data_IF_391361700465
#
_entry.id   IF_391361700465
#
_cell.length_a   1.000
_cell.length_b   1.000
_cell.length_c   1.000
_cell.angle_alpha   90.00
_cell.angle_beta   90.00
_cell.angle_gamma   90.00
#
_symmetry.space_group_name_H-M   'P 1'
#
loop_
_entity.id
_entity.type
_entity.pdbx_description
1 polymer ?
#
# COMPACT_ATOMS: atom_id res chain seq x y z
N UNK A 1 23.79 -11.96 -9.66
CA UNK A 1 24.77 -11.45 -8.66
C UNK A 1 22.82 -10.81 -8.04
N UNK A 2 22.71 -11.43 -6.93
CA UNK A 2 21.41 -10.79 -6.09
C UNK A 2 22.01 -11.28 -4.77
N UNK A 3 21.78 -10.54 -3.69
CA UNK A 3 22.09 -10.69 -2.37
C UNK A 3 22.92 -9.90 -1.39
N UNK A 4 23.79 -9.31 -1.98
CA UNK A 4 24.04 -8.08 -1.34
C UNK A 4 23.25 -6.99 -0.52
N UNK A 5 22.39 -6.28 -1.75
CA UNK A 5 21.93 -5.23 -1.17
C UNK A 5 20.41 -5.41 0.12
N UNK A 6 19.69 -6.49 -0.22
CA UNK A 6 18.96 -6.44 0.94
C UNK A 6 19.33 -6.83 2.12
N UNK A 7 20.90 -7.32 2.43
CA UNK A 7 21.49 -7.70 3.50
C UNK A 7 21.70 -6.32 3.98
N UNK A 8 22.41 -5.05 3.59
CA UNK A 8 23.19 -3.72 3.31
C UNK A 8 21.96 -3.09 4.24
N UNK A 9 20.96 -2.84 3.65
CA UNK A 9 19.88 -2.13 4.47
C UNK A 9 19.18 -2.11 6.25
N UNK A 10 19.01 -3.86 5.29
CA UNK A 10 18.75 -3.94 7.43
C UNK A 10 19.97 -4.07 8.42
N UNK A 11 21.21 -4.40 7.84
CA UNK A 11 22.17 -3.99 8.49
C UNK A 11 22.56 -3.17 8.90
N UNK A 12 22.74 -2.00 7.78
CA UNK A 12 22.28 -0.09 8.46
C UNK A 12 21.11 0.13 9.19
N UNK A 13 19.97 -0.48 9.12
CA UNK A 13 18.91 -0.19 10.16
C UNK A 13 19.50 -0.19 11.16
N UNK A 14 19.67 -1.75 11.68
CA UNK A 14 19.89 -2.37 12.89
C UNK A 14 21.29 -1.19 13.82
N UNK A 15 22.59 -1.11 12.44
CA UNK A 15 23.70 -0.55 13.26
C UNK A 15 23.21 1.29 13.67
N UNK A 16 21.98 1.86 13.45
CA UNK A 16 21.19 2.86 13.37
C UNK A 16 20.87 2.54 15.02
N UNK A 17 19.94 1.41 15.00
CA UNK A 17 19.15 1.81 15.99
C UNK A 17 20.20 1.04 17.36
N UNK A 18 21.60 0.60 17.39
CA UNK A 18 22.22 0.22 18.35
C UNK A 18 23.13 0.94 18.51
N UNK A 19 23.79 2.57 17.33
CA UNK A 19 24.17 3.05 17.60
C UNK A 19 23.46 4.48 18.69
N UNK A 20 22.44 4.40 18.59
CA UNK A 20 21.20 4.97 19.49
C UNK A 20 20.96 4.50 20.64
N UNK A 21 21.28 3.44 21.08
CA UNK A 21 21.00 2.81 22.14
C UNK A 21 22.19 2.95 22.89
N UNK A 22 23.78 2.93 22.26
CA UNK A 22 24.91 2.73 22.44
C UNK A 22 25.21 4.09 23.18
N UNK A 23 24.79 5.06 22.71
CA UNK A 23 24.76 6.60 23.06
C UNK A 23 24.04 7.02 24.17
N UNK A 24 23.32 6.49 24.50
CA UNK A 24 22.23 6.49 25.71
C UNK A 24 22.25 5.79 26.63
N UNK A 25 23.67 4.72 26.84
CA UNK A 25 24.03 3.96 28.08
C UNK A 25 25.06 4.71 29.50
N UNK A 26 25.38 5.51 28.16
CA UNK A 26 26.99 6.23 28.75
C UNK A 26 26.05 7.32 29.93
N UNK A 27 24.90 7.56 29.80
CA UNK A 27 23.97 8.90 30.69
C UNK A 27 23.54 8.39 32.03
N UNK A 28 23.80 7.04 32.07
CA UNK A 28 23.01 6.16 33.04
C UNK A 28 23.69 6.00 34.73
N UNK A 29 25.22 6.49 34.47
CA UNK A 29 26.57 6.06 35.67
C UNK A 29 26.52 7.69 36.64
N UNK A 30 25.44 8.11 36.32
CA UNK A 30 25.71 9.96 36.90
C UNK A 30 23.95 10.05 38.37
N UNK A 31 23.92 8.93 38.77
CA UNK A 31 22.81 9.12 39.31
C UNK A 31 23.51 8.94 41.15
N UNK A 32 22.73 10.07 41.49
CA UNK A 32 23.47 10.68 43.02
C UNK A 32 22.22 10.33 43.84
N UNK A 33 22.74 9.93 44.66
CA UNK A 33 21.53 8.82 45.71
C UNK A 33 21.13 9.93 46.87
N UNK A 34 19.52 9.89 46.37
CA UNK A 34 19.09 10.06 47.65
C UNK A 34 17.02 10.01 47.12
N UNK A 35 16.38 9.93 47.96
CA UNK A 35 15.00 9.14 47.89
C UNK A 35 14.53 10.38 46.73
N UNK A 36 14.36 11.56 47.01
CA UNK A 36 13.75 12.27 45.94
C UNK A 36 14.56 12.68 45.00
N UNK A 37 15.69 12.42 44.82
CA UNK A 37 16.63 13.23 43.99
C UNK A 37 16.62 11.90 42.74
N UNK A 38 16.66 9.97 43.46
CA UNK A 38 16.59 9.33 42.49
C UNK A 38 14.77 9.52 41.73
N UNK A 39 14.24 9.54 42.25
CA UNK A 39 12.40 9.78 41.66
C UNK A 39 12.59 10.84 40.30
N UNK A 40 13.17 11.59 40.67
CA UNK A 40 13.17 12.85 39.80
C UNK A 40 14.36 12.64 38.57
N UNK A 41 15.10 11.90 38.97
CA UNK A 41 16.16 11.59 37.69
C UNK A 41 15.65 9.98 36.74
N UNK A 42 14.77 9.79 37.62
CA UNK A 42 14.49 8.29 37.08
C UNK A 42 13.10 8.62 36.10
N UNK A 43 12.55 9.98 36.67
CA UNK A 43 11.51 10.64 35.45
C UNK A 43 11.96 11.45 34.37
N UNK A 44 12.92 11.70 34.66
CA UNK A 44 13.68 12.67 33.53
C UNK A 44 14.05 11.01 32.41
N UNK A 45 14.84 10.21 33.13
CA UNK A 45 15.25 8.83 32.18
C UNK A 45 14.08 8.40 31.33
N UNK A 46 12.81 8.21 31.89
CA UNK A 46 11.88 7.54 31.82
C UNK A 46 11.22 8.80 30.45
N UNK A 47 11.27 9.77 30.72
CA UNK A 47 10.67 10.95 29.78
C UNK A 47 11.69 10.61 28.28
N UNK A 48 13.17 10.97 28.24
CA UNK A 48 14.05 10.62 27.91
C UNK A 48 14.04 9.67 26.98
N UNK A 49 14.01 8.43 27.33
CA UNK A 49 13.55 7.26 26.75
C UNK A 49 11.92 7.33 25.47
N UNK A 50 11.12 7.83 26.42
CA UNK A 50 9.59 8.01 25.66
C UNK A 50 9.62 8.92 24.59
N UNK A 51 10.62 9.89 24.68
CA UNK A 51 11.17 11.28 23.66
C UNK A 51 12.06 10.27 22.52
N UNK A 52 12.33 9.30 22.93
CA UNK A 52 13.66 8.61 22.03
C UNK A 52 12.45 7.67 21.41
N UNK A 53 11.55 6.93 22.03
CA UNK A 53 10.99 5.67 21.36
C UNK A 53 9.66 6.69 20.16
N UNK A 54 9.28 8.12 20.75
CA UNK A 54 8.57 8.66 19.90
C UNK A 54 9.27 8.79 18.59
N UNK A 55 10.95 9.50 18.78
CA UNK A 55 11.29 10.09 17.35
C UNK A 55 11.81 8.77 16.74
N UNK A 56 11.81 7.28 17.03
CA UNK A 56 11.91 6.21 16.26
C UNK A 56 10.80 5.90 15.83
N UNK A 57 9.52 5.91 16.37
CA UNK A 57 8.33 5.34 15.71
C UNK A 57 7.75 6.55 14.68
N UNK A 58 8.50 7.99 14.71
CA UNK A 58 8.24 8.67 13.79
C UNK A 58 8.85 8.69 12.06
N UNK A 59 10.54 7.81 12.30
CA UNK A 59 11.35 7.89 11.50
C UNK A 59 10.82 6.75 10.84
N UNK A 60 10.22 5.53 11.95
CA UNK A 60 9.57 4.13 11.30
C UNK A 60 8.45 4.31 10.59
N UNK A 61 7.89 5.77 10.72
CA UNK A 61 6.16 6.04 10.25
C UNK A 61 6.55 6.24 8.64
N UNK A 62 7.62 7.46 8.15
CA UNK A 62 8.07 7.94 7.28
C UNK A 62 8.66 6.59 6.20
N UNK A 63 9.58 5.76 6.78
CA UNK A 63 10.07 4.42 5.89
C UNK A 63 8.76 3.53 5.70
N UNK A 64 8.25 3.19 6.49
CA UNK A 64 6.87 2.62 6.04
C UNK A 64 6.40 3.22 4.76
N UNK A 65 5.99 4.58 4.66
CA UNK A 65 4.93 4.95 3.88
C UNK A 65 6.20 4.58 2.56
N UNK A 66 7.36 5.03 3.04
CA UNK A 66 7.84 4.93 1.41
C UNK A 66 8.24 3.30 1.08
N UNK A 67 8.24 2.95 2.15
CA UNK A 67 8.30 1.40 1.78
C UNK A 67 6.83 0.89 1.24
N UNK A 68 6.07 0.95 1.94
CA UNK A 68 4.70 0.95 0.92
C UNK A 68 4.42 1.53 -0.25
N UNK A 69 4.59 2.64 -0.47
CA UNK A 69 4.32 3.12 -1.93
C UNK A 69 5.44 2.67 -3.17
N UNK A 70 6.44 2.43 -2.83
CA UNK A 70 7.70 1.16 -3.58
C UNK A 70 7.15 0.11 -3.61
N UNK A 71 6.81 -0.24 -2.55
CA UNK A 71 6.32 -2.06 -2.96
C UNK A 71 4.79 -2.10 -3.85
N UNK A 72 4.21 -0.94 -3.55
CA UNK A 72 2.81 -0.86 -4.36
C UNK A 72 3.12 -0.93 -5.68
N UNK A 73 4.21 0.39 -5.97
CA UNK A 73 4.47 0.62 -7.46
C UNK A 73 5.21 -0.47 -7.91
N UNK A 74 5.69 -1.49 -7.72
CA UNK A 74 7.21 -2.46 -7.99
C UNK A 74 6.39 -3.13 -9.27
N UNK A 75 5.12 -3.53 -9.71
CA UNK A 75 4.99 -4.56 -10.81
C UNK A 75 4.64 -3.75 -11.78
N UNK A 76 4.34 -2.73 -11.75
CA UNK A 76 4.27 -1.50 -13.22
C UNK A 76 5.40 -2.28 -14.19
N UNK A 77 6.34 -2.71 -14.09
CA UNK A 77 8.00 -2.67 -14.38
C UNK A 77 8.19 -4.47 -14.35
N UNK A 78 7.84 -5.33 -14.14
CA UNK A 78 8.22 -6.88 -14.02
C UNK A 78 9.01 -7.07 -13.08
N UNK A 79 8.11 -6.85 -11.36
CA UNK A 79 8.62 -6.83 -9.88
C UNK A 79 8.11 -8.20 -9.24
N UNK A 80 7.57 -7.75 -8.40
CA UNK A 80 7.22 -9.05 -7.45
C UNK A 80 5.53 -9.76 -7.97
N UNK A 81 4.76 -10.65 -7.15
CA UNK A 81 3.75 -11.22 -7.74
C UNK A 81 2.82 -10.14 -6.66
N UNK A 82 1.21 -10.01 -7.09
CA UNK A 82 1.02 -9.20 -6.14
C UNK A 82 0.57 -9.79 -4.58
N UNK A 83 0.49 -11.24 -4.42
CA UNK A 83 0.75 -11.72 -3.19
C UNK A 83 1.75 -11.73 -2.55
N UNK A 84 2.93 -11.38 -3.30
CA UNK A 84 4.45 -11.21 -2.31
C UNK A 84 4.42 -9.70 -1.95
N UNK A 85 3.58 -8.82 -2.62
CA UNK A 85 3.73 -7.39 -2.45
C UNK A 85 2.59 -7.14 -1.60
N UNK A 86 1.95 -7.86 -1.29
CA UNK A 86 0.31 -7.97 0.32
C UNK A 86 1.49 -8.25 1.50
N UNK A 87 2.31 -9.58 1.14
CA UNK A 87 2.76 -10.03 2.31
C UNK A 87 4.28 -9.45 2.53
N UNK A 88 4.77 -8.69 1.82
CA UNK A 88 5.89 -7.26 2.19
C UNK A 88 4.86 -6.01 2.77
N UNK A 89 4.17 -5.58 2.43
CA UNK A 89 3.30 -4.52 3.33
C UNK A 89 2.94 -5.13 4.30
N UNK A 90 2.39 -6.57 4.51
CA UNK A 90 2.14 -7.24 6.14
C UNK A 90 3.34 -6.87 7.16
N UNK A 91 4.26 -7.49 6.57
CA UNK A 91 5.66 -7.29 7.17
C UNK A 91 5.86 -6.23 7.40
N UNK A 92 6.22 -5.31 7.19
CA UNK A 92 5.72 -3.77 7.60
C UNK A 92 5.24 -2.82 8.55
N UNK A 93 3.15 -3.64 8.40
CA UNK A 93 2.51 -3.58 9.27
C UNK A 93 2.75 -4.17 11.05
N UNK A 94 3.31 -5.23 10.47
CA UNK A 94 3.48 -6.24 11.66
C UNK A 94 5.18 -5.06 12.65
N UNK A 95 5.69 -5.17 11.90
CA UNK A 95 7.28 -4.27 12.34
C UNK A 95 6.45 -2.93 12.89
N UNK A 96 5.99 -2.15 12.03
CA UNK A 96 5.38 -1.14 13.42
C UNK A 96 4.71 -1.44 14.27
N UNK A 97 3.41 -2.44 14.48
CA UNK A 97 2.83 -3.04 15.79
C UNK A 97 4.01 -3.32 16.62
N UNK A 98 5.25 -3.96 16.21
CA UNK A 98 6.10 -4.44 17.20
C UNK A 98 6.81 -3.39 18.27
N UNK A 99 7.01 -2.21 17.39
CA UNK A 99 7.46 -1.23 18.20
C UNK A 99 6.68 0.24 18.62
N UNK A 100 4.87 -0.65 18.93
CA UNK A 100 3.84 0.00 19.60
C UNK A 100 3.90 1.48 19.36
N UNK A 101 4.02 1.22 17.50
CA UNK A 101 3.23 2.54 17.27
C UNK A 101 1.91 2.49 17.08
N UNK A 102 1.33 3.77 16.98
CA UNK A 102 -0.46 4.20 17.37
C UNK A 102 -1.35 3.55 15.86
N UNK A 103 -1.83 2.98 16.40
CA UNK A 103 -2.82 2.17 15.18
C UNK A 103 -3.21 3.41 14.46
N UNK A 104 -3.68 4.78 14.61
CA UNK A 104 -4.22 5.49 13.70
C UNK A 104 -2.94 5.83 12.32
N UNK A 105 -1.33 5.65 13.28
CA UNK A 105 -0.20 6.04 12.34
C UNK A 105 0.12 4.83 11.38
N UNK A 106 -0.14 3.67 11.72
CA UNK A 106 0.09 2.57 11.19
C UNK A 106 -1.02 2.59 9.85
N UNK A 107 -2.22 3.22 9.81
CA UNK A 107 -3.05 3.30 9.24
C UNK A 107 -2.84 4.23 8.08
N UNK A 108 -2.39 5.32 8.27
CA UNK A 108 -1.68 6.34 7.86
C UNK A 108 -0.86 6.02 6.74
N UNK A 109 0.29 5.12 7.10
CA UNK A 109 1.95 4.31 6.39
C UNK A 109 0.94 3.38 6.08
N UNK A 110 -0.12 2.59 5.41
CA UNK A 110 -0.39 1.81 4.91
C UNK A 110 -1.72 2.80 3.35
N UNK A 111 -1.94 4.01 3.75
CA UNK A 111 -2.97 4.26 3.35
C UNK A 111 -2.70 4.93 2.22
N UNK A 112 -1.01 4.94 1.96
CA UNK A 112 -0.48 5.15 0.80
C UNK A 112 -0.43 4.38 -0.30
N UNK A 113 -1.01 3.00 -0.31
CA UNK A 113 -1.50 2.02 -1.18
C UNK A 113 -2.80 2.41 -1.90
N UNK A 114 -3.81 2.96 -1.02
CA UNK A 114 -5.08 3.11 -1.54
C UNK A 114 -4.82 3.61 -3.23
N UNK A 115 -4.27 5.03 -3.43
CA UNK A 115 -4.42 4.99 -5.15
C UNK A 115 -3.62 3.93 -5.72
N UNK A 116 -3.16 3.27 -5.78
CA UNK A 116 -2.63 2.06 -6.43
C UNK A 116 -3.82 1.08 -6.59
N UNK A 117 -4.07 0.39 -5.62
CA UNK A 117 -5.28 -0.22 -5.40
C UNK A 117 -6.27 0.30 -6.57
N UNK A 118 -6.76 1.13 -6.46
CA UNK A 118 -7.58 1.98 -7.22
C UNK A 118 -7.36 1.89 -8.66
N UNK A 119 -6.25 2.34 -8.73
CA UNK A 119 -5.97 2.43 -10.14
C UNK A 119 -6.01 0.82 -10.57
N UNK A 120 -5.36 -0.07 -10.04
CA UNK A 120 -5.34 -1.56 -10.41
C UNK A 120 -6.63 -1.94 -10.52
N UNK A 121 -7.77 -1.76 -9.93
CA UNK A 121 -8.89 -2.08 -9.94
C UNK A 121 -9.70 -1.44 -11.41
N UNK A 122 -9.80 -0.17 -11.33
CA UNK A 122 -9.85 -0.16 -12.33
C UNK A 122 -9.27 0.01 -13.82
N UNK A 123 -8.39 -0.27 -13.57
CA UNK A 123 -7.85 -1.27 -15.20
C UNK A 123 -8.08 -2.71 -15.01
N UNK A 124 -7.57 -3.05 -13.69
CA UNK A 124 -8.37 -4.93 -13.99
C UNK A 124 -9.71 -4.94 -14.82
N UNK A 125 -11.29 -3.80 -14.49
CA UNK A 125 -12.64 -3.72 -14.28
C UNK A 125 -12.60 -3.40 -15.83
N UNK A 126 -11.93 -2.79 -16.69
CA UNK A 126 -11.83 -1.90 -17.70
C UNK A 126 -10.64 -2.84 -18.73
N UNK A 127 -10.21 -3.49 -17.90
CA UNK A 127 -9.60 -4.33 -19.06
C UNK A 127 -10.15 -5.01 -20.53
N UNK A 128 -11.27 -5.86 -20.23
CA UNK A 128 -11.80 -6.52 -21.34
C UNK A 128 -12.79 -5.51 -22.42
N UNK A 129 -12.91 -4.52 -21.89
CA UNK A 129 -13.03 -3.21 -23.14
C UNK A 129 -11.93 -2.60 -23.80
N UNK A 130 -10.74 -2.98 -22.62
CA UNK A 130 -9.29 -1.81 -23.36
C UNK A 130 -8.64 -2.57 -24.11
N UNK A 131 -9.01 -4.18 -24.10
CA UNK A 131 -8.17 -5.23 -25.18
C UNK A 131 -9.32 -5.86 -26.19
N UNK A 132 -10.70 -5.28 -26.15
CA UNK A 132 -11.76 -5.58 -27.26
C UNK A 132 -11.22 -5.08 -28.77
N UNK A 133 -11.19 -6.25 -29.35
CA UNK A 133 -10.86 -5.59 -31.16
C UNK A 133 -11.92 -4.90 -31.58
N UNK A 134 -13.03 -4.96 -31.10
CA UNK A 134 -14.32 -4.23 -31.85
C UNK A 134 -14.30 -3.12 -31.84
N UNK A 135 -14.59 -2.28 -33.32
CA UNK A 135 -14.62 -1.12 -33.19
C UNK A 135 -15.78 -0.21 -32.37
N UNK A 136 -16.94 -0.52 -32.64
CA UNK A 136 -17.90 0.01 -31.72
C UNK A 136 -17.70 0.12 -30.65
N UNK A 137 -16.81 -0.54 -29.60
CA UNK A 137 -15.81 -1.15 -28.24
C UNK A 137 -15.11 0.34 -28.47
N UNK A 138 -14.33 0.27 -29.77
CA UNK A 138 -13.56 1.22 -29.26
C UNK A 138 -13.80 2.19 -29.56
N UNK A 139 -14.80 2.98 -30.20
CA UNK A 139 -15.56 4.21 -30.30
C UNK A 139 -16.38 4.88 -29.56
N UNK A 140 -16.79 3.96 -28.97
CA UNK A 140 -17.34 4.20 -27.29
C UNK A 140 -16.46 4.81 -26.35
N UNK A 141 -15.22 4.05 -26.09
CA UNK A 141 -14.40 3.72 -24.86
C UNK A 141 -13.50 4.83 -25.46
N UNK A 142 -13.17 5.04 -26.49
CA UNK A 142 -11.69 6.22 -26.77
C UNK A 142 -12.55 7.87 -26.11
N UNK A 143 -13.20 8.39 -26.21
CA UNK A 143 -13.61 9.66 -25.09
C UNK A 143 -13.59 9.61 -23.86
N UNK A 144 -14.09 8.20 -23.81
CA UNK A 144 -13.95 8.49 -22.34
C UNK A 144 -12.77 7.81 -20.76
N UNK A 145 -12.00 7.33 -21.95
CA UNK A 145 -10.71 6.84 -21.52
C UNK A 145 -9.59 7.94 -21.61
N UNK A 146 -9.80 8.94 -22.21
CA UNK A 146 -9.05 9.66 -23.00
C UNK A 146 -9.30 11.16 -22.24
N UNK A 147 -10.21 11.08 -21.29
CA UNK A 147 -10.39 12.49 -20.07
C UNK A 147 -9.63 11.81 -19.09
N UNK A 148 -8.81 10.38 -18.96
CA UNK A 148 -8.25 10.22 -17.58
C UNK A 148 -6.22 9.48 -18.33
N UNK A 149 -6.65 9.36 -19.53
CA UNK A 149 -5.00 9.08 -19.93
C UNK A 149 -4.18 9.82 -20.31
N UNK A 150 -3.78 10.97 -19.71
CA UNK A 150 -2.77 11.86 -19.36
C UNK A 150 -2.09 12.10 -17.78
N UNK A 151 -3.25 11.42 -16.68
CA UNK A 151 -2.67 11.58 -15.77
C UNK A 151 -2.23 10.79 -14.74
N UNK A 152 -1.26 10.68 -13.97
CA UNK A 152 -0.96 9.67 -13.20
C UNK A 152 -1.28 9.08 -12.17
N UNK A 153 -1.01 7.61 -11.58
CA UNK A 153 -2.00 7.01 -10.56
C UNK A 153 -3.12 8.07 -9.39
N UNK A 154 -2.01 9.12 -9.27
CA UNK A 154 -3.09 9.80 -8.40
C UNK A 154 -4.04 10.43 -9.02
N UNK A 155 -4.59 10.95 -10.01
CA UNK A 155 -5.72 11.45 -10.96
C UNK A 155 -6.01 11.00 -12.17
N UNK A 156 -5.61 9.79 -12.64
CA UNK A 156 -5.39 9.38 -13.83
C UNK A 156 -6.36 7.90 -14.00
N UNK A 157 -7.75 8.33 -13.12
CA UNK A 157 -8.79 6.90 -13.13
C UNK A 157 -9.98 7.83 -13.11
N UNK A 158 -11.15 7.74 -13.52
CA UNK A 158 -12.58 7.94 -13.18
C UNK A 158 -13.15 7.70 -11.69
N UNK A 159 -13.62 8.93 -11.21
CA UNK A 159 -14.45 7.71 -9.78
C UNK A 159 -15.11 6.94 -10.25
N UNK A 160 -15.64 6.11 -9.07
CA UNK A 160 -16.26 4.68 -9.27
C UNK A 160 -17.52 5.08 -9.49
N UNK A 161 -18.37 5.87 -9.43
CA UNK A 161 -19.35 6.25 -9.87
C UNK A 161 -19.44 6.75 -11.19
N UNK A 162 -18.60 7.23 -11.41
CA UNK A 162 -18.38 7.54 -12.76
C UNK A 162 -17.91 6.37 -13.77
N UNK A 163 -17.28 5.62 -13.58
CA UNK A 163 -16.85 4.30 -14.42
C UNK A 163 -18.01 3.39 -14.61
N UNK A 164 -19.04 3.25 -13.42
CA UNK A 164 -20.29 2.41 -13.33
C UNK A 164 -21.43 3.25 -13.87
N UNK A 165 -21.35 4.29 -14.32
CA UNK A 165 -22.72 5.21 -14.94
C UNK A 165 -22.19 4.62 -16.45
N UNK A 166 -20.92 5.05 -17.14
CA UNK A 166 -20.17 4.74 -18.12
C UNK A 166 -20.63 2.98 -18.34
N UNK A 167 -20.27 1.93 -17.48
CA UNK A 167 -20.77 0.85 -17.84
C UNK A 167 -21.89 0.29 -17.69
N UNK A 168 -23.18 1.10 -17.44
CA UNK A 168 -24.42 0.94 -17.46
C UNK A 168 -25.09 1.83 -18.89
N UNK A 169 -24.04 2.55 -19.11
CA UNK A 169 -24.76 3.15 -20.03
C UNK A 169 -24.72 2.42 -21.61
N UNK A 170 -23.60 1.78 -21.80
CA UNK A 170 -23.59 0.83 -22.62
C UNK A 170 -24.19 -0.56 -22.57
N UNK A 171 -24.61 -0.91 -21.73
CA UNK A 171 -24.90 -2.46 -21.27
C UNK A 171 -23.32 -3.44 -20.99
N UNK A 172 -22.48 -2.34 -20.45
CA UNK A 172 -21.29 -3.70 -20.15
C UNK A 172 -20.92 -3.62 -18.30
N UNK A 173 -22.40 -3.46 -17.42
CA UNK A 173 -22.58 -3.75 -15.96
C UNK A 173 -22.62 -4.83 -15.83
N UNK A 174 -22.51 -6.25 -16.12
CA UNK A 174 -22.85 -7.41 -15.90
C UNK A 174 -21.39 -8.19 -16.11
N UNK A 175 -21.92 -9.58 -16.10
CA UNK A 175 -20.92 -10.48 -16.01
C UNK A 175 -19.46 -10.26 -14.66
N UNK A 176 -18.49 -10.61 -15.01
CA UNK A 176 -17.26 -10.69 -14.65
C UNK A 176 -16.97 -9.03 -14.39
N UNK A 177 -17.51 -7.94 -15.39
CA UNK A 177 -17.09 -6.75 -15.04
C UNK A 177 -17.73 -6.24 -14.02
N UNK A 178 -19.40 -6.77 -13.45
CA UNK A 178 -19.60 -6.12 -12.46
C UNK A 178 -19.31 -6.17 -11.52
N UNK A 179 -18.67 -8.07 -11.16
CA UNK A 179 -18.19 -8.06 -10.02
C UNK A 179 -16.91 -7.58 -9.45
N UNK A 180 -16.02 -6.97 -10.43
CA UNK A 180 -15.10 -6.23 -10.58
C UNK A 180 -15.17 -4.85 -9.59
N UNK A 181 -16.24 -4.62 -10.27
CA UNK A 181 -16.82 -3.13 -9.77
C UNK A 181 -17.58 -3.22 -8.75
N UNK A 182 -17.89 -4.20 -8.02
CA UNK A 182 -18.29 -4.44 -6.77
C UNK A 182 -16.79 -4.82 -5.76
N UNK A 183 -16.31 -5.32 -6.28
CA UNK A 183 -14.94 -5.51 -5.63
C UNK A 183 -13.91 -4.16 -5.08
N UNK A 184 -14.22 -3.74 -6.47
CA UNK A 184 -13.99 -2.34 -5.90
C UNK A 184 -14.52 -1.29 -5.10
N UNK A 185 -15.80 -1.20 -5.34
CA UNK A 185 -16.72 -0.63 -4.15
C UNK A 185 -16.19 -1.23 -2.74
N UNK A 186 -16.23 -2.21 -2.27
CA UNK A 186 -15.91 -3.02 -1.15
C UNK A 186 -14.86 -2.64 -1.12
N UNK A 187 -13.68 -2.64 -1.79
CA UNK A 187 -12.34 -2.25 -1.47
C UNK A 187 -12.26 -0.75 -0.82
N UNK A 188 -13.06 0.01 -1.71
CA UNK A 188 -13.40 1.69 -1.53
C UNK A 188 -13.53 1.74 -0.01
N UNK A 189 -14.52 1.02 0.48
CA UNK A 189 -15.52 1.16 1.79
C UNK A 189 -14.78 0.48 3.20
N UNK A 190 -14.35 -0.42 2.79
CA UNK A 190 -13.74 -0.93 3.49
C UNK A 190 -11.95 -1.55 3.88
N UNK A 191 -11.52 -0.94 2.48
CA UNK A 191 -9.70 -1.09 2.71
C UNK A 191 -9.61 -2.52 2.77
N UNK A 192 -11.02 -3.24 2.62
CA UNK A 192 -10.58 -5.43 2.37
C UNK A 192 -10.54 -5.78 0.81
N UNK A 193 -9.80 -6.16 0.01
CA UNK A 193 -10.09 -7.43 -1.37
C UNK A 193 -11.49 -8.02 -0.80
N UNK A 194 -12.61 -7.91 -1.29
CA UNK A 194 -13.50 -9.01 -1.31
C UNK A 194 -13.02 -10.65 -1.56
N UNK A 195 -12.60 -10.23 -2.64
CA UNK A 195 -12.53 -11.55 -3.64
C UNK A 195 -11.04 -11.74 -3.55
N UNK A 196 -10.57 -11.75 -2.50
CA UNK A 196 -9.03 -12.16 -2.58
C UNK A 196 -8.11 -13.06 -3.43
N UNK A 197 -8.65 -14.13 -4.16
CA UNK A 197 -7.49 -15.25 -4.43
C UNK A 197 -8.25 -14.10 -5.87
N UNK A 198 -9.08 -13.70 -6.77
CA UNK A 198 -9.29 -13.10 -7.30
C UNK A 198 -8.61 -12.00 -7.55
N UNK A 199 -8.08 -11.67 -7.15
CA UNK A 199 -7.32 -9.94 -6.83
C UNK A 199 -6.16 -10.43 -6.89
N UNK A 200 -5.64 -11.72 -6.21
CA UNK A 200 -4.08 -11.68 -6.26
C UNK A 200 -3.92 -12.49 -7.65
N UNK A 201 -4.56 -13.55 -8.10
CA UNK A 201 -4.19 -14.11 -9.46
C UNK A 201 -4.94 -13.21 -10.91
N UNK A 202 -4.76 -11.76 -10.44
CA UNK A 202 -5.52 -11.25 -11.64
C UNK A 202 -4.43 -10.89 -12.99
N UNK A 203 -3.46 -10.95 -12.40
CA UNK A 203 -1.88 -11.17 -13.60
C UNK A 203 -1.43 -12.45 -13.42
N UNK A 204 -1.30 -12.91 -12.87
CA UNK A 204 -1.15 -14.58 -12.92
C UNK A 204 -1.86 -15.10 -14.69
N UNK A 205 -3.45 -15.14 -14.47
CA UNK A 205 -4.33 -16.16 -14.96
C UNK A 205 -4.24 -15.51 -16.59
N UNK A 206 -3.62 -14.36 -17.09
CA UNK A 206 -3.82 -13.92 -18.50
C UNK A 206 -5.80 -13.29 -18.31
N UNK A 207 -6.81 -13.27 -16.74
CA UNK A 207 -7.71 -12.55 -16.70
C UNK A 207 -7.59 -11.38 -17.07
N UNK A 208 -6.61 -10.50 -17.07
CA UNK A 208 -6.33 -9.28 -17.63
C UNK A 208 -6.92 -9.72 -18.94
N UNK A 209 -7.27 -10.42 -19.77
CA UNK A 209 -7.23 -10.69 -21.11
C UNK A 209 -8.40 -11.83 -21.39
N UNK A 210 -9.23 -12.00 -20.82
CA UNK A 210 -10.89 -12.46 -20.62
C UNK A 210 -11.45 -11.02 -21.94
N UNK A 211 -11.72 -11.97 -22.92
CA UNK A 211 -12.59 -11.10 -24.13
C UNK A 211 -13.75 -10.68 -23.23
N UNK A 212 -14.15 -9.46 -24.17
CA UNK A 212 -15.33 -8.64 -23.16
C UNK A 212 -16.65 -9.52 -23.70
N UNK A 213 -16.89 -10.76 -24.46
CA UNK A 213 -18.11 -11.70 -24.51
C UNK A 213 -17.65 -12.51 -22.78
N UNK A 214 -16.61 -13.22 -22.84
CA UNK A 214 -16.21 -13.99 -21.70
C UNK A 214 -16.93 -13.45 -20.32
N UNK A 215 -16.41 -11.80 -20.16
CA UNK A 215 -16.38 -11.30 -18.98
C UNK A 215 -17.88 -10.38 -19.08
N UNK A 216 -18.91 -10.42 -20.21
CA UNK A 216 -20.34 -10.26 -19.71
C UNK A 216 -21.28 -11.26 -19.86
N UNK A 217 -21.10 -12.35 -19.65
CA UNK A 217 -22.16 -13.60 -19.35
C UNK A 217 -21.87 -14.02 -18.13
#
# INVERSE_FOLDING_TARGET
>A
MVGGDKAAYITVAILFVFSVLSTRLDDITDLKFGATGVAAALNRKLEQAQATVDQLQRVAELFGQLSVQQISGSNRWGGMSVKDKREAIAKIEDSLKAISMPAEKIRSVLAVQVPYDNFDYFHWASNPILSSGDTAVQDVRGPFFERYGEKGIADGFPPIEEFEGFLLANGWMKGEIAERVRDWKHYVKTGQHRRLAEWESRHDSGMSGLSLEDALQ
#
